data_IF_443949349233
#
_entry.id   IF_443949349233
#
_cell.length_a   1.000
_cell.length_b   1.000
_cell.length_c   1.000
_cell.angle_alpha   90.00
_cell.angle_beta   90.00
_cell.angle_gamma   90.00
#
_symmetry.space_group_name_H-M   'P 1'
#
loop_
_entity.id
_entity.type
_entity.pdbx_description
1 polymer ?
#
# COMPACT_ATOMS: atom_id res chain seq x y z
N UNK A 1 1.21 -5.11 -28.78
CA UNK A 1 1.68 -4.61 -27.07
C UNK A 1 2.04 -3.59 -27.16
N UNK A 2 1.80 -2.09 -26.53
CA UNK A 2 2.19 -0.67 -27.07
C UNK A 2 3.13 -0.49 -25.54
N UNK A 3 3.90 0.10 -25.91
CA UNK A 3 4.89 -0.03 -24.67
C UNK A 3 4.87 2.22 -24.77
N UNK A 4 4.25 2.16 -23.11
CA UNK A 4 4.71 3.91 -22.83
C UNK A 4 5.58 4.18 -22.30
N UNK A 5 6.34 5.05 -22.68
CA UNK A 5 7.68 5.05 -21.78
C UNK A 5 7.40 6.32 -21.21
N UNK A 6 7.72 6.45 -19.86
CA UNK A 6 7.01 7.58 -18.59
C UNK A 6 7.86 8.78 -19.44
N UNK A 7 8.37 9.16 -20.07
CA UNK A 7 9.85 9.80 -20.20
C UNK A 7 8.78 10.85 -21.27
N UNK A 8 7.93 10.47 -22.36
CA UNK A 8 7.04 10.83 -22.70
C UNK A 8 5.72 11.47 -22.24
N UNK A 9 5.42 11.47 -21.24
CA UNK A 9 4.78 11.87 -20.15
C UNK A 9 3.67 11.41 -19.03
N UNK A 10 3.05 11.46 -18.23
CA UNK A 10 2.51 10.66 -17.30
C UNK A 10 1.69 9.57 -17.66
N UNK A 11 1.36 8.58 -17.50
CA UNK A 11 0.50 8.01 -18.06
C UNK A 11 -0.18 7.33 -16.59
N UNK A 12 -2.08 6.90 -16.77
CA UNK A 12 -2.72 6.52 -15.98
C UNK A 12 -3.53 5.19 -16.67
N UNK A 13 -3.27 4.41 -15.89
CA UNK A 13 -3.62 3.19 -16.10
C UNK A 13 -4.25 2.17 -15.02
N UNK A 14 -5.08 1.24 -15.65
CA UNK A 14 -6.13 0.11 -14.72
C UNK A 14 -4.76 -1.37 -14.80
N UNK A 15 -4.11 -1.35 -13.62
CA UNK A 15 -2.69 -2.62 -13.81
C UNK A 15 -3.74 -3.92 -14.00
N UNK A 16 -3.64 -4.75 -14.97
CA UNK A 16 -4.11 -5.91 -15.51
C UNK A 16 -3.11 -6.84 -14.82
N UNK A 17 -1.72 -6.52 -15.34
CA UNK A 17 -0.60 -7.75 -14.18
C UNK A 17 0.73 -7.44 -14.44
N UNK A 18 1.32 -7.59 -13.26
CA UNK A 18 2.66 -7.02 -13.20
C UNK A 18 3.71 -8.35 -13.66
N UNK A 19 4.81 -8.22 -14.04
CA UNK A 19 5.82 -9.20 -14.35
C UNK A 19 6.84 -8.64 -14.08
N UNK A 20 8.25 -9.63 -13.51
CA UNK A 20 9.58 -9.09 -13.10
C UNK A 20 10.06 -9.66 -14.44
N UNK A 21 10.88 -8.47 -15.45
CA UNK A 21 11.54 -8.60 -16.49
C UNK A 21 13.12 -7.94 -16.33
N UNK A 22 14.01 -8.92 -16.49
CA UNK A 22 15.27 -8.21 -16.85
C UNK A 22 15.46 -7.09 -18.22
N UNK A 23 15.80 -6.02 -17.51
CA UNK A 23 15.79 -4.77 -18.85
C UNK A 23 17.64 -4.76 -18.82
N UNK A 24 17.82 -3.72 -20.17
CA UNK A 24 18.96 -3.59 -20.63
C UNK A 24 19.75 -2.31 -19.43
N UNK A 25 18.80 -2.32 -18.55
CA UNK A 25 19.62 -1.46 -17.13
C UNK A 25 19.40 -1.88 -16.13
N UNK A 26 18.83 -3.50 -15.68
CA UNK A 26 18.79 -4.38 -14.98
C UNK A 26 17.22 -4.80 -14.29
N UNK A 27 16.87 -5.73 -13.24
CA UNK A 27 15.58 -5.53 -13.33
C UNK A 27 14.43 -4.92 -13.05
N UNK A 28 13.72 -5.22 -13.71
CA UNK A 28 12.31 -3.78 -14.05
C UNK A 28 11.38 -4.75 -13.58
N UNK A 29 10.17 -3.68 -12.77
CA UNK A 29 8.93 -4.65 -13.31
C UNK A 29 7.99 -3.71 -14.35
N UNK A 30 7.47 -4.54 -14.78
CA UNK A 30 6.43 -4.42 -16.62
C UNK A 30 5.49 -4.71 -15.68
N UNK A 31 4.52 -3.35 -15.74
CA UNK A 31 3.05 -2.62 -15.33
C UNK A 31 2.37 -3.31 -16.64
N UNK A 32 1.25 -4.46 -17.31
CA UNK A 32 0.33 -4.25 -17.97
C UNK A 32 -0.64 -3.47 -17.40
N UNK A 33 -1.44 -2.71 -18.13
CA UNK A 33 -2.77 -2.22 -17.84
C UNK A 33 -3.94 -3.44 -18.78
N UNK A 34 -4.98 -2.72 -19.03
CA UNK A 34 -6.00 -3.65 -18.80
C UNK A 34 -6.11 -3.25 -20.81
N UNK A 35 -5.57 -2.38 -21.07
CA UNK A 35 -5.66 -1.64 -22.28
C UNK A 35 -4.88 -2.11 -23.61
N UNK A 36 -3.90 -3.25 -22.91
CA UNK A 36 -2.58 -3.79 -23.68
C UNK A 36 -1.16 -3.25 -23.39
N UNK A 37 -1.60 -1.58 -22.67
CA UNK A 37 0.07 -0.92 -22.79
C UNK A 37 0.53 -1.79 -21.36
N UNK A 38 2.06 -1.23 -21.75
CA UNK A 38 2.76 -2.06 -20.71
C UNK A 38 3.63 -1.00 -20.60
N UNK A 39 4.37 -0.59 -19.13
CA UNK A 39 5.01 0.59 -18.79
C UNK A 39 6.18 -0.31 -17.51
N UNK A 40 7.20 -0.13 -18.03
CA UNK A 40 8.32 -0.44 -17.16
C UNK A 40 9.03 0.56 -16.24
N UNK A 41 9.26 0.22 -15.33
CA UNK A 41 10.01 0.49 -13.92
C UNK A 41 11.01 -0.10 -13.30
N UNK A 42 12.09 0.15 -13.01
CA UNK A 42 13.21 -0.25 -12.39
C UNK A 42 12.56 -0.88 -10.93
N UNK A 43 13.21 -2.21 -10.63
CA UNK A 43 12.27 -2.75 -9.37
C UNK A 43 12.10 -2.09 -8.04
N UNK A 44 13.30 -1.58 -7.99
CA UNK A 44 13.95 -0.58 -6.87
C UNK A 44 12.95 0.36 -6.46
N UNK A 45 12.89 1.08 -7.30
CA UNK A 45 11.51 2.38 -7.62
C UNK A 45 10.16 2.50 -7.63
N UNK A 46 9.34 0.80 -8.16
CA UNK A 46 8.57 0.40 -8.41
C UNK A 46 8.21 0.10 -7.01
N UNK A 47 9.03 -1.28 -6.06
CA UNK A 47 8.91 -1.30 -4.74
C UNK A 47 8.70 -0.32 -3.75
N UNK A 48 9.65 0.66 -3.83
CA UNK A 48 9.50 1.80 -2.85
C UNK A 48 8.11 2.70 -3.29
N UNK A 49 7.65 3.39 -4.72
CA UNK A 49 6.52 3.58 -4.83
C UNK A 49 5.25 2.86 -4.75
N UNK A 50 4.75 1.91 -4.80
CA UNK A 50 4.36 0.65 -4.25
C UNK A 50 3.55 0.69 -2.78
N UNK A 51 5.16 0.33 -1.71
CA UNK A 51 5.00 0.71 -0.62
C UNK A 51 5.04 1.93 -0.16
N UNK A 52 4.93 3.30 -1.04
CA UNK A 52 3.96 4.55 -0.33
C UNK A 52 2.98 4.41 -0.51
N UNK A 53 2.22 3.47 -1.40
CA UNK A 53 0.90 3.51 -1.54
C UNK A 53 0.44 2.79 -0.71
N UNK A 54 1.32 1.61 0.27
CA UNK A 54 0.77 0.22 0.77
C UNK A 54 0.04 -0.43 0.15
N UNK A 55 0.18 -0.60 -1.10
CA UNK A 55 0.44 -1.71 -1.78
C UNK A 55 1.41 -2.75 -2.30
N UNK A 56 1.09 -4.34 -2.14
CA UNK A 56 2.06 -5.25 -2.67
C UNK A 56 1.07 -5.31 -3.87
N UNK A 57 2.61 -5.69 -5.07
CA UNK A 57 2.27 -6.50 -6.27
C UNK A 57 1.02 -6.94 -6.75
N UNK A 58 0.60 -8.14 -5.60
CA UNK A 58 -0.69 -8.52 -5.77
C UNK A 58 -1.85 -7.58 -5.67
N UNK A 59 -1.38 -6.67 -4.45
CA UNK A 59 -3.19 -5.96 -4.53
C UNK A 59 -2.87 -4.68 -5.23
N UNK A 60 -2.33 -4.75 -5.99
CA UNK A 60 -1.74 -3.46 -7.19
C UNK A 60 -2.62 -4.06 -8.39
N UNK A 61 -2.82 -5.28 -8.45
CA UNK A 61 -3.43 -6.10 -9.59
C UNK A 61 -4.96 -5.15 -9.76
N UNK A 62 -5.55 -4.54 -10.93
CA UNK A 62 -6.90 -3.92 -11.08
C UNK A 62 -6.88 -2.34 -10.05
N UNK A 63 -5.75 -2.14 -10.01
CA UNK A 63 -5.85 -0.80 -9.28
C UNK A 63 -5.30 0.53 -10.35
N UNK A 64 -6.22 1.65 -10.29
CA UNK A 64 -5.78 2.18 -11.39
C UNK A 64 -4.66 3.33 -10.73
N UNK A 65 -3.51 3.25 -11.07
CA UNK A 65 -2.29 4.24 -11.03
C UNK A 65 -2.14 5.70 -12.06
N UNK A 66 -1.69 6.44 -11.47
CA UNK A 66 -1.13 7.53 -12.74
C UNK A 66 0.34 7.12 -12.35
N UNK A 67 1.19 6.65 -13.43
CA UNK A 67 2.40 6.54 -12.97
C UNK A 67 3.29 7.89 -13.83
N UNK A 68 3.93 8.72 -13.03
CA UNK A 68 5.08 9.52 -14.08
C UNK A 68 6.34 9.87 -13.59
N UNK A 69 7.26 10.61 -14.45
CA UNK A 69 8.51 11.14 -13.69
C UNK A 69 8.61 12.69 -13.58
N UNK A 70 8.93 12.48 -12.06
CA UNK A 70 9.12 13.78 -11.59
C UNK A 70 10.79 14.46 -11.68
N UNK A 71 10.88 15.24 -12.49
CA UNK A 71 12.23 15.99 -12.30
C UNK A 71 12.55 17.15 -10.85
N UNK A 72 13.38 16.88 -9.99
CA UNK A 72 13.67 17.34 -8.76
C UNK A 72 15.31 17.23 -8.23
N UNK A 73 16.11 18.47 -8.22
CA UNK A 73 16.92 18.60 -7.93
C UNK A 73 18.22 17.63 -8.99
N UNK A 74 17.58 18.28 -10.56
CA UNK A 74 18.35 17.76 -11.20
C UNK A 74 18.57 16.28 -11.58
N UNK A 75 17.84 15.47 -10.76
CA UNK A 75 17.65 13.96 -10.46
C UNK A 75 16.05 14.00 -11.21
N UNK A 76 16.37 12.65 -12.39
CA UNK A 76 14.49 11.98 -12.16
C UNK A 76 14.06 10.90 -11.62
N UNK A 77 12.88 11.20 -10.62
CA UNK A 77 12.19 10.27 -10.15
C UNK A 77 10.94 9.97 -10.51
N UNK A 78 10.70 8.62 -10.51
CA UNK A 78 9.07 7.70 -10.49
C UNK A 78 8.53 7.76 -9.98
N UNK A 79 7.04 8.44 -9.88
CA UNK A 79 5.85 8.57 -8.86
C UNK A 79 4.88 7.85 -9.47
N UNK A 80 4.39 6.94 -8.31
CA UNK A 80 2.89 6.69 -8.83
C UNK A 80 2.25 7.19 -7.59
N UNK A 81 0.79 7.70 -7.94
CA UNK A 81 -0.73 8.00 -7.43
C UNK A 81 -1.59 6.99 -7.96
N UNK A 82 -2.24 6.91 -6.59
CA UNK A 82 -3.88 6.07 -6.92
C UNK A 82 -4.49 7.09 -7.31
N UNK A 83 -5.28 6.56 -8.89
CA UNK A 83 -6.00 7.32 -9.51
C UNK A 83 -7.54 7.66 -8.41
N UNK A 84 -7.91 8.20 -7.39
CA UNK A 84 -9.16 7.54 -6.70
C UNK A 84 -10.13 8.21 -7.97
N UNK A 85 -11.67 8.01 -7.82
CA UNK A 85 -12.63 7.60 -8.55
C UNK A 85 -12.94 8.94 -8.73
N UNK A 86 -12.43 10.15 -8.13
CA UNK A 86 -12.92 11.58 -8.55
C UNK A 86 -11.76 12.30 -8.82
N UNK A 87 -11.06 12.53 -9.99
CA UNK A 87 -10.23 13.56 -11.03
C UNK A 87 -10.40 13.27 -12.03
N UNK A 88 -11.35 13.86 -12.94
CA UNK A 88 -10.86 15.03 -13.63
C UNK A 88 -10.17 16.12 -13.89
N UNK A 89 -9.27 16.44 -14.41
CA UNK A 89 -9.03 18.03 -14.82
C UNK A 89 -7.75 18.51 -14.03
N UNK A 90 -6.40 18.46 -14.59
CA UNK A 90 -5.45 19.69 -14.08
C UNK A 90 -5.00 18.93 -13.30
N UNK A 91 -3.24 18.93 -12.98
CA UNK A 91 -2.49 19.29 -12.20
C UNK A 91 -2.44 20.60 -11.18
N UNK A 92 -3.15 20.61 -10.58
CA UNK A 92 -2.32 21.18 -9.11
C UNK A 92 -1.23 20.83 -8.42
N UNK A 93 -0.35 22.03 -8.13
CA UNK A 93 0.90 21.49 -7.64
C UNK A 93 0.28 21.16 -5.88
N UNK A 94 0.81 19.88 -5.51
CA UNK A 94 0.48 19.14 -4.54
C UNK A 94 1.57 19.75 -3.68
N UNK A 95 0.88 20.77 -2.76
CA UNK A 95 1.26 21.75 -1.73
C UNK A 95 1.11 19.92 -1.03
N UNK A 96 2.31 19.71 -0.15
CA UNK A 96 2.26 18.71 0.44
C UNK A 96 1.50 19.38 1.34
N UNK A 97 0.10 18.80 1.84
CA UNK A 97 -0.82 19.07 2.84
C UNK A 97 -0.37 17.95 3.56
N UNK A 98 0.26 18.16 4.81
CA UNK A 98 0.46 17.46 6.19
C UNK A 98 -0.57 16.92 6.48
N UNK A 99 -0.30 15.08 6.11
CA UNK A 99 -1.50 14.36 6.30
C UNK A 99 -1.77 14.52 7.75
N UNK A 100 -3.18 15.28 8.17
CA UNK A 100 -3.37 15.32 9.52
C UNK A 100 -3.03 14.39 10.46
N UNK A 101 -1.97 14.74 11.16
CA UNK A 101 -1.30 14.46 12.20
C UNK A 101 -2.03 13.50 12.89
N UNK A 102 -1.86 12.02 13.02
CA UNK A 102 -3.00 10.86 13.23
C UNK A 102 -2.87 11.67 15.43
N UNK A 103 -4.31 11.49 15.07
CA UNK A 103 -4.46 11.59 16.44
C UNK A 103 -3.71 11.65 17.66
N UNK A 104 -2.94 12.10 18.34
CA UNK A 104 -1.80 11.89 19.29
C UNK A 104 -2.02 11.08 20.34
N UNK A 105 -2.61 10.25 20.37
CA UNK A 105 -3.50 9.68 21.19
C UNK A 105 -2.72 9.34 22.26
N UNK A 106 -2.96 9.46 23.61
CA UNK A 106 -1.91 9.77 24.58
C UNK A 106 -1.41 8.25 25.30
N UNK A 107 -0.36 8.40 25.92
CA UNK A 107 0.09 6.61 26.31
C UNK A 107 -1.43 6.01 26.49
N UNK A 108 -1.93 6.87 27.30
CA UNK A 108 -2.86 6.58 28.39
C UNK A 108 -4.37 5.97 27.39
N UNK A 109 -4.74 6.58 26.66
CA UNK A 109 -5.60 5.62 25.30
C UNK A 109 -5.16 4.99 24.53
N UNK A 110 -3.70 5.10 24.36
CA UNK A 110 -2.98 3.29 23.63
C UNK A 110 -3.06 2.12 24.57
N UNK A 111 -3.01 2.49 25.78
CA UNK A 111 -3.25 1.70 27.20
C UNK A 111 -4.80 0.94 27.14
N UNK A 112 -5.90 1.95 26.98
CA UNK A 112 -7.15 1.79 27.10
C UNK A 112 -7.12 0.82 25.95
N UNK A 113 -6.95 1.37 24.19
CA UNK A 113 -7.35 0.87 23.47
C UNK A 113 -6.38 -0.48 23.17
N UNK A 114 -5.55 -1.40 23.39
CA UNK A 114 -4.90 -2.01 23.56
C UNK A 114 -5.63 -3.09 24.47
N UNK A 115 -5.90 -2.47 25.78
CA UNK A 115 -6.85 -3.40 26.63
C UNK A 115 -8.07 -3.97 26.11
N UNK A 116 -8.98 -3.27 25.47
CA UNK A 116 -10.18 -3.40 24.70
C UNK A 116 -9.88 -4.69 23.65
N UNK A 117 -8.51 -4.32 22.98
CA UNK A 117 -8.30 -5.19 21.82
C UNK A 117 -7.93 -6.73 22.20
N UNK A 118 -6.49 -6.85 23.52
CA UNK A 118 -6.80 -8.17 24.28
C UNK A 118 -8.29 -8.86 24.81
N UNK A 119 -8.76 -8.26 25.49
CA UNK A 119 -10.31 -8.41 25.87
C UNK A 119 -11.52 -8.95 24.90
N UNK A 120 -10.96 -8.46 23.56
CA UNK A 120 -12.11 -8.65 22.62
C UNK A 120 -11.06 -9.95 21.62
N UNK A 121 -10.14 -10.11 22.11
CA UNK A 121 -9.26 -11.37 21.48
C UNK A 121 -9.76 -12.69 22.30
N UNK A 122 -9.41 -12.39 23.97
CA UNK A 122 -9.64 -13.67 24.56
C UNK A 122 -11.38 -14.09 24.27
N UNK A 123 -11.86 -12.59 24.40
CA UNK A 123 -13.54 -13.69 24.02
C UNK A 123 -14.05 -14.29 22.65
N UNK A 124 -12.94 -13.73 21.21
CA UNK A 124 -13.23 -14.63 20.30
C UNK A 124 -12.25 -15.37 20.09
N UNK A 125 -11.13 -15.82 20.21
CA UNK A 125 -10.02 -16.95 20.38
C UNK A 125 -10.24 -17.51 21.63
N UNK A 126 -11.01 -17.66 22.53
CA UNK A 126 -11.44 -18.33 23.59
C UNK A 126 -12.66 -19.01 23.04
N UNK A 127 -13.73 -18.71 22.95
CA UNK A 127 -15.09 -19.53 22.73
C UNK A 127 -14.34 -20.12 21.42
N UNK A 128 -13.49 -19.70 20.34
CA UNK A 128 -12.81 -20.63 19.38
C UNK A 128 -11.83 -22.03 20.20
N UNK A 129 -10.97 -21.77 20.82
CA UNK A 129 -10.09 -22.50 21.53
C UNK A 129 -10.81 -23.19 22.11
N UNK A 130 -11.87 -23.17 23.15
CA UNK A 130 -12.67 -23.95 23.82
C UNK A 130 -13.64 -25.04 22.74
N UNK A 131 -13.81 -24.69 21.82
CA UNK A 131 -14.67 -25.18 20.61
C UNK A 131 -13.75 -26.56 20.17
N UNK A 132 -12.67 -25.72 19.94
CA UNK A 132 -11.48 -26.87 19.31
C UNK A 132 -10.32 -27.92 20.11
N UNK A 133 -10.59 -27.31 21.01
CA UNK A 133 -10.06 -28.43 22.55
C UNK A 133 -8.45 -27.99 22.43
N UNK A 134 -8.06 -26.51 22.27
CA UNK A 134 -6.82 -26.52 22.02
C UNK A 134 -6.05 -25.25 23.46
N UNK A 135 -5.39 -25.60 23.90
CA UNK A 135 -5.12 -24.98 25.01
C UNK A 135 -4.21 -23.44 24.75
N UNK A 136 -5.27 -22.26 24.88
CA UNK A 136 -4.97 -20.78 24.84
C UNK A 136 -3.60 -20.49 25.56
N UNK A 137 -2.66 -20.16 24.85
CA UNK A 137 -1.87 -19.55 25.40
C UNK A 137 -1.88 -17.94 25.41
N UNK A 138 -0.87 -17.38 26.48
CA UNK A 138 -0.89 -16.25 26.74
C UNK A 138 -0.27 -14.93 25.75
N UNK A 139 1.00 -16.03 25.25
CA UNK A 139 1.43 -16.05 23.78
C UNK A 139 0.96 -15.77 22.38
N UNK A 140 -0.42 -16.28 22.34
CA UNK A 140 -0.96 -16.63 21.26
C UNK A 140 -2.16 -15.25 21.63
N UNK A 141 -2.27 -14.79 22.13
CA UNK A 141 -3.56 -13.93 23.28
C UNK A 141 -2.90 -12.32 23.01
N UNK A 142 -1.74 -12.23 23.37
CA UNK A 142 -0.91 -11.21 22.95
C UNK A 142 -0.32 -10.51 21.44
N UNK A 143 -0.41 -11.96 20.21
CA UNK A 143 0.02 -11.86 19.14
C UNK A 143 -1.71 -11.16 18.55
N UNK A 144 -2.89 -12.32 19.13
CA UNK A 144 -4.10 -11.49 18.40
C UNK A 144 -4.26 -10.19 18.90
N UNK A 145 -3.90 -9.75 20.08
CA UNK A 145 -4.15 -8.07 20.73
C UNK A 145 -3.82 -7.74 19.97
N UNK A 146 -2.37 -7.53 19.40
CA UNK A 146 -1.28 -6.99 18.76
C UNK A 146 -2.15 -6.43 17.21
N UNK A 147 -2.15 -8.01 16.90
CA UNK A 147 -2.99 -8.08 15.16
C UNK A 147 -3.88 -6.92 15.21
N UNK A 148 -4.86 -7.17 16.21
CA UNK A 148 -6.20 -6.31 16.12
C UNK A 148 -5.88 -4.85 16.51
N UNK A 149 -5.01 -4.44 17.28
CA UNK A 149 -4.90 -3.26 17.81
C UNK A 149 -3.69 -2.11 16.73
N UNK A 150 -3.09 -3.07 15.45
CA UNK A 150 -2.18 -2.67 14.41
C UNK A 150 -3.65 -2.47 13.38
N UNK A 151 -4.16 -3.10 13.25
CA UNK A 151 -5.63 -3.37 12.13
C UNK A 151 -6.62 -2.02 12.58
N UNK A 152 -6.86 -2.21 13.82
CA UNK A 152 -7.40 -0.82 14.76
C UNK A 152 -6.98 0.66 14.30
N UNK A 153 -5.92 0.70 14.07
CA UNK A 153 -4.87 1.90 13.96
C UNK A 153 -4.29 2.15 12.43
N UNK A 154 -4.52 1.31 11.90
CA UNK A 154 -4.38 1.32 10.34
C UNK A 154 -5.41 1.14 9.39
N UNK A 155 -6.51 1.07 9.84
CA UNK A 155 -7.58 1.32 8.79
C UNK A 155 -7.69 2.77 9.05
N UNK A 156 -7.62 3.46 7.45
CA UNK A 156 -7.92 4.69 7.07
C UNK A 156 -8.64 4.52 5.71
#
# INVERSE_FOLDING_TARGET
MAIHKLANGPITMTVASVAQKEGNFGPQYCFTGIDGTDVYVSETAGAQQLGRLNLSIESCIGATITMGQVKKDNKTFTNFALASADAAGTPAPVVNTPAPAAPKLTLDELVALYSQCVQNSVMILGAQCEAAGIPMDASAIQAGAATLFIAARGVK
#
